data_IF_209944639405
#
_entry.id   IF_209944639405
#
_cell.length_a   1.000
_cell.length_b   1.000
_cell.length_c   1.000
_cell.angle_alpha   90.00
_cell.angle_beta   90.00
_cell.angle_gamma   90.00
#
_symmetry.space_group_name_H-M   'P 1'
#
loop_
_entity.id
_entity.type
_entity.pdbx_description
1 polymer ?
#
# COMPACT_ATOMS: atom_id res chain seq x y z
N UNK A 1 36.54 -31.00 65.70
CA UNK A 1 36.64 -30.28 64.45
C UNK A 1 35.25 -30.13 63.51
N UNK A 2 34.37 -29.20 64.27
CA UNK A 2 33.33 -28.88 63.99
C UNK A 2 33.10 -27.89 62.87
N UNK A 3 32.32 -28.50 61.48
CA UNK A 3 31.86 -28.03 59.88
C UNK A 3 30.62 -27.33 60.47
N UNK A 4 30.44 -25.82 60.52
CA UNK A 4 29.50 -25.36 60.65
C UNK A 4 28.70 -25.32 58.75
N UNK A 5 27.70 -25.60 58.49
CA UNK A 5 27.33 -25.12 57.51
C UNK A 5 26.78 -23.48 57.55
N UNK A 6 27.71 -23.24 56.19
CA UNK A 6 27.36 -21.52 55.48
C UNK A 6 25.71 -21.72 55.28
N UNK A 7 25.05 -20.71 55.21
CA UNK A 7 23.80 -20.25 55.08
C UNK A 7 24.10 -20.30 53.30
N UNK A 8 22.91 -20.25 52.29
CA UNK A 8 23.12 -20.08 51.28
C UNK A 8 22.79 -18.57 50.90
N UNK A 9 23.57 -17.90 49.64
CA UNK A 9 23.83 -16.93 49.52
C UNK A 9 22.40 -16.32 48.82
N UNK A 10 21.73 -15.13 49.72
CA UNK A 10 20.32 -14.67 49.26
C UNK A 10 21.10 -13.26 47.57
N UNK A 11 22.05 -13.96 46.93
CA UNK A 11 22.25 -12.74 45.29
C UNK A 11 21.12 -12.96 45.23
N UNK A 12 20.20 -13.90 44.57
CA UNK A 12 19.53 -14.27 43.51
C UNK A 12 18.11 -12.94 43.48
N UNK A 13 17.43 -12.78 44.93
CA UNK A 13 16.41 -11.70 45.11
C UNK A 13 16.34 -10.29 44.38
N UNK A 14 17.81 -10.01 45.12
CA UNK A 14 18.23 -8.44 44.76
C UNK A 14 18.77 -8.30 42.92
N UNK A 15 18.80 -9.27 42.48
CA UNK A 15 19.13 -9.01 40.64
C UNK A 15 17.21 -8.91 40.19
N UNK A 16 16.57 -9.62 41.07
CA UNK A 16 15.22 -9.25 39.86
C UNK A 16 14.48 -8.29 40.34
N UNK A 17 14.78 -7.99 41.94
CA UNK A 17 13.97 -6.65 42.01
C UNK A 17 14.69 -5.05 41.31
N UNK A 18 16.04 -5.11 41.41
CA UNK A 18 16.75 -4.02 40.46
C UNK A 18 16.36 -4.12 38.92
N UNK A 19 16.19 -5.30 38.55
CA UNK A 19 15.56 -5.22 36.72
C UNK A 19 14.22 -4.87 36.78
N UNK A 20 13.34 -5.22 37.58
CA UNK A 20 12.02 -4.83 37.67
C UNK A 20 12.07 -3.31 38.00
N UNK A 21 12.93 -2.92 38.76
CA UNK A 21 12.52 -1.45 39.19
C UNK A 21 13.55 -0.78 37.42
N UNK A 22 14.58 -1.16 36.95
CA UNK A 22 14.81 -0.78 35.82
C UNK A 22 13.38 -0.45 34.70
N UNK A 23 12.93 -1.58 35.02
CA UNK A 23 11.33 -1.76 33.55
C UNK A 23 10.72 -0.74 34.31
N UNK A 24 10.24 -0.13 35.48
CA UNK A 24 9.14 0.27 35.83
C UNK A 24 9.77 2.08 35.10
N UNK A 25 11.38 1.94 35.76
CA UNK A 25 11.66 3.56 35.09
C UNK A 25 11.49 3.75 33.32
N UNK A 26 11.75 2.90 33.03
CA UNK A 26 11.71 2.86 31.42
C UNK A 26 10.43 3.15 31.17
N UNK A 27 9.62 2.30 31.57
CA UNK A 27 7.88 2.81 31.58
C UNK A 27 7.71 3.75 31.70
N UNK A 28 8.05 4.12 33.25
CA UNK A 28 7.01 5.55 33.63
C UNK A 28 7.89 6.92 32.78
N UNK A 29 8.95 6.72 32.01
CA UNK A 29 9.62 7.43 31.00
C UNK A 29 8.77 7.34 29.72
N UNK A 30 8.78 6.47 29.26
CA UNK A 30 8.19 6.09 28.14
C UNK A 30 6.41 6.71 27.68
N UNK A 31 5.92 6.26 28.99
CA UNK A 31 4.81 6.71 29.33
C UNK A 31 4.60 8.13 29.11
N UNK A 32 5.46 8.97 29.94
CA UNK A 32 5.08 10.67 30.19
C UNK A 32 5.42 10.99 28.79
N UNK A 33 6.65 10.38 28.00
CA UNK A 33 6.80 10.81 26.90
C UNK A 33 5.73 10.79 25.75
N UNK A 34 4.92 9.58 25.52
CA UNK A 34 3.76 9.54 25.08
C UNK A 34 2.70 10.44 25.51
N UNK A 35 2.33 10.18 26.57
CA UNK A 35 1.33 11.92 26.93
C UNK A 35 1.74 13.40 26.63
N UNK A 36 3.17 13.37 26.50
CA UNK A 36 3.62 15.02 25.96
C UNK A 36 3.48 15.50 24.62
N UNK A 37 3.94 14.45 23.80
CA UNK A 37 3.56 14.00 22.47
C UNK A 37 2.05 13.93 22.14
N UNK A 38 0.89 12.99 23.15
CA UNK A 38 0.32 13.08 22.25
C UNK A 38 -0.66 14.50 22.28
N UNK A 39 -0.87 15.55 23.20
CA UNK A 39 -0.98 16.96 23.68
C UNK A 39 -0.56 17.48 22.46
N UNK A 40 0.80 17.61 22.39
CA UNK A 40 1.01 18.72 21.30
C UNK A 40 0.22 18.01 20.06
N UNK A 41 0.48 16.71 20.09
CA UNK A 41 -0.08 16.17 18.32
C UNK A 41 -1.78 16.75 18.25
N UNK A 42 -2.59 16.37 19.71
CA UNK A 42 -3.76 16.87 19.52
C UNK A 42 -3.89 18.40 18.92
N UNK A 43 -2.91 19.07 19.64
CA UNK A 43 -2.63 20.46 19.74
C UNK A 43 -2.70 20.94 18.54
N UNK A 44 -2.17 20.01 16.98
CA UNK A 44 -1.55 20.31 16.29
C UNK A 44 -3.15 20.43 14.69
N UNK A 45 -3.49 19.25 15.36
CA UNK A 45 -4.80 18.18 15.00
C UNK A 45 -5.97 19.66 14.68
N UNK A 46 -5.83 20.22 16.22
CA UNK A 46 -7.19 21.17 16.44
C UNK A 46 -6.40 22.34 15.88
N UNK A 47 -5.92 23.04 15.46
CA UNK A 47 -5.02 23.98 14.68
C UNK A 47 -5.86 23.83 13.21
N UNK A 48 -5.84 22.40 12.67
CA UNK A 48 -5.82 21.91 11.11
C UNK A 48 -7.34 22.24 10.89
N UNK A 49 -7.89 21.78 11.98
CA UNK A 49 -9.46 21.62 12.31
C UNK A 49 -10.04 22.97 12.33
N UNK A 50 -9.77 23.58 13.73
CA UNK A 50 -10.56 25.02 13.71
C UNK A 50 -9.82 26.32 12.33
N UNK A 51 -8.78 26.05 11.99
CA UNK A 51 -8.35 26.77 11.27
C UNK A 51 -8.46 27.17 10.10
N UNK A 52 -8.25 25.51 9.45
CA UNK A 52 -8.71 25.37 7.83
C UNK A 52 -9.82 24.45 8.00
N UNK A 53 -10.55 23.78 8.33
CA UNK A 53 -11.92 22.42 8.30
C UNK A 53 -12.70 23.66 8.69
N UNK A 54 -12.84 23.92 9.23
CA UNK A 54 -14.58 25.37 10.13
C UNK A 54 -14.32 26.28 8.89
N UNK A 55 -13.39 27.16 9.11
CA UNK A 55 -13.44 28.03 8.30
C UNK A 55 -13.57 28.04 6.79
N UNK A 56 -13.14 26.92 6.40
CA UNK A 56 -13.47 26.35 4.83
C UNK A 56 -15.11 26.41 4.87
N UNK A 57 -15.52 25.16 5.85
CA UNK A 57 -17.11 25.18 5.30
C UNK A 57 -18.03 26.20 5.88
N UNK A 58 -17.50 27.19 6.27
CA UNK A 58 -18.57 28.44 7.04
C UNK A 58 -18.29 29.58 5.55
N UNK A 59 -17.11 29.49 5.11
CA UNK A 59 -16.84 30.40 4.11
C UNK A 59 -17.00 29.66 2.26
N UNK A 60 -17.41 28.57 2.15
CA UNK A 60 -17.81 27.63 1.45
C UNK A 60 -17.16 28.19 0.15
N UNK A 61 -15.49 28.56 0.50
CA UNK A 61 -14.27 28.65 -0.18
C UNK A 61 -13.85 27.01 -1.42
N UNK A 62 -14.17 26.45 -0.53
CA UNK A 62 -14.09 24.62 -1.43
C UNK A 62 -15.63 23.94 -1.13
N UNK A 63 -15.94 23.35 -2.29
CA UNK A 63 -17.04 22.46 -2.23
C UNK A 63 -16.49 21.70 -1.24
N UNK A 64 -17.83 21.29 -0.96
CA UNK A 64 -17.74 19.80 0.06
C UNK A 64 -17.05 18.68 -0.21
N UNK A 65 -16.92 18.11 -1.59
CA UNK A 65 -16.46 17.09 -1.83
C UNK A 65 -15.14 17.01 -1.80
N UNK A 66 -14.51 18.22 -1.98
CA UNK A 66 -13.32 18.72 -2.21
C UNK A 66 -12.84 18.99 -0.44
N UNK A 67 -13.24 19.95 -0.28
CA UNK A 67 -13.44 19.32 1.34
C UNK A 67 -12.83 17.95 1.84
N UNK A 68 -13.74 17.32 1.96
CA UNK A 68 -13.70 15.91 1.91
C UNK A 68 -12.69 15.04 2.06
N UNK A 69 -12.17 15.34 0.73
CA UNK A 69 -11.08 14.95 -0.32
C UNK A 69 -9.79 15.31 0.20
N UNK A 70 -9.55 16.18 0.80
CA UNK A 70 -8.55 16.97 1.00
C UNK A 70 -7.91 16.60 3.09
N UNK A 71 -9.15 16.80 4.02
CA UNK A 71 -9.47 16.42 4.94
C UNK A 71 -9.95 15.26 5.84
N UNK A 72 -10.38 14.23 5.25
CA UNK A 72 -10.91 13.06 5.47
C UNK A 72 -11.71 12.91 6.57
N UNK A 73 -11.17 11.89 7.49
CA UNK A 73 -11.34 11.65 8.79
C UNK A 73 -10.48 12.79 10.00
N UNK A 74 -10.25 13.69 9.49
CA UNK A 74 -8.80 14.47 10.36
C UNK A 74 -10.30 14.99 11.67
N UNK A 75 -11.15 15.38 11.90
CA UNK A 75 -11.75 15.55 12.85
C UNK A 75 -12.36 14.27 13.88
N UNK A 76 -12.79 13.34 13.17
CA UNK A 76 -12.59 11.75 14.29
C UNK A 76 -11.26 11.07 14.33
N UNK A 77 -10.17 11.79 14.11
CA UNK A 77 -8.74 11.50 14.48
C UNK A 77 -8.61 12.56 15.73
N UNK A 78 -8.90 13.69 15.67
CA UNK A 78 -8.97 14.09 16.98
C UNK A 78 -10.12 13.50 17.77
N UNK A 79 -10.79 13.58 17.85
CA UNK A 79 -12.05 12.92 18.78
C UNK A 79 -11.30 11.93 19.50
N UNK A 80 -10.81 10.45 18.66
CA UNK A 80 -10.44 9.58 19.45
C UNK A 80 -9.32 9.96 19.92
N UNK A 81 -8.27 10.78 19.52
CA UNK A 81 -6.98 10.79 19.91
C UNK A 81 -6.96 11.85 21.46
N UNK A 82 -8.05 13.04 21.75
CA UNK A 82 -8.33 13.30 22.56
C UNK A 82 -8.95 12.49 23.93
N UNK A 83 -10.12 11.12 23.69
CA UNK A 83 -10.36 10.25 24.29
C UNK A 83 -8.86 9.61 24.93
N UNK A 84 -7.96 9.57 23.78
CA UNK A 84 -7.02 8.64 24.68
C UNK A 84 -6.07 9.40 25.47
N UNK A 85 -5.91 10.43 25.21
CA UNK A 85 -5.13 11.42 25.50
C UNK A 85 -5.54 11.70 27.31
N UNK A 86 -7.31 11.31 27.12
CA UNK A 86 -8.01 11.57 28.78
C UNK A 86 -7.36 10.43 29.60
N UNK A 87 -7.54 9.44 29.02
CA UNK A 87 -6.52 8.00 29.49
C UNK A 87 -5.26 7.84 29.73
N UNK A 88 -4.55 8.68 28.72
CA UNK A 88 -2.73 8.65 29.19
C UNK A 88 -2.98 9.04 30.49
N UNK A 89 -3.29 10.86 30.40
CA UNK A 89 -2.55 11.52 31.56
C UNK A 89 -3.53 10.88 32.83
N UNK A 90 -4.80 10.14 32.97
CA UNK A 90 -4.99 9.72 34.62
C UNK A 90 -4.30 8.39 34.61
N UNK A 91 -3.31 7.72 33.54
CA UNK A 91 -2.28 6.47 34.01
C UNK A 91 -3.00 5.89 33.12
N UNK A 92 -4.19 5.27 32.59
CA UNK A 92 -5.06 3.95 31.84
C UNK A 92 -4.71 3.80 30.67
N UNK A 93 -3.28 3.29 30.95
CA UNK A 93 -2.42 3.61 29.34
C UNK A 93 -3.14 2.07 28.76
N UNK A 94 -3.48 1.25 29.12
CA UNK A 94 -4.22 -0.44 28.32
C UNK A 94 -5.36 -0.18 27.92
N UNK A 95 -6.26 0.76 29.15
CA UNK A 95 -7.81 0.87 28.52
C UNK A 95 -8.10 1.61 27.57
N UNK A 96 -7.02 2.43 27.45
CA UNK A 96 -7.35 4.11 26.53
C UNK A 96 -6.96 3.69 25.28
N UNK A 97 -5.61 2.72 24.95
CA UNK A 97 -5.27 1.96 23.95
C UNK A 97 -5.98 0.85 23.27
N UNK A 98 -6.68 -0.15 24.24
CA UNK A 98 -8.15 -0.59 23.54
C UNK A 98 -8.92 0.42 23.39
N UNK A 99 -9.37 1.37 24.07
CA UNK A 99 -10.77 2.41 23.40
C UNK A 99 -10.04 2.36 21.56
N UNK A 100 -8.67 3.17 21.90
CA UNK A 100 -8.48 3.93 20.70
C UNK A 100 -8.10 2.82 19.50
N UNK A 101 -7.80 1.58 19.75
CA UNK A 101 -7.49 0.53 18.96
C UNK A 101 -8.94 -0.05 18.07
N UNK A 102 -9.94 -0.05 19.12
CA UNK A 102 -11.30 -0.18 18.06
C UNK A 102 -11.70 0.49 17.04
N UNK A 103 -10.75 1.63 16.97
CA UNK A 103 -11.04 3.22 15.89
C UNK A 103 -10.10 3.08 15.22
N UNK A 104 -9.47 2.59 15.32
CA UNK A 104 -8.25 2.70 14.10
C UNK A 104 -8.92 2.73 12.71
N UNK A 105 -9.99 2.23 12.32
CA UNK A 105 -10.74 2.14 10.69
C UNK A 105 -10.72 4.00 10.40
N UNK A 106 -10.63 4.38 11.05
CA UNK A 106 -10.61 6.19 10.90
C UNK A 106 -9.33 6.10 9.98
N UNK A 107 -7.79 5.87 11.08
CA UNK A 107 -6.84 5.84 10.74
C UNK A 107 -6.62 5.17 9.49
N UNK A 108 -7.23 3.97 9.51
CA UNK A 108 -6.92 3.17 8.04
C UNK A 108 -7.96 4.29 6.74
N UNK A 109 -8.60 4.72 6.81
CA UNK A 109 -9.64 6.09 6.17
C UNK A 109 -8.62 6.93 5.81
N UNK A 110 -8.23 7.61 6.37
CA UNK A 110 -6.58 8.69 6.18
C UNK A 110 -5.95 8.39 5.59
N UNK A 111 -5.61 6.73 5.50
CA UNK A 111 -4.09 6.80 5.28
C UNK A 111 -4.31 6.42 4.02
N UNK A 112 -5.33 5.72 3.81
CA UNK A 112 -6.07 5.21 2.50
C UNK A 112 -6.00 6.52 1.45
N UNK A 113 -6.59 7.64 2.16
CA UNK A 113 -7.02 8.97 1.12
C UNK A 113 -5.46 9.84 0.83
N UNK A 114 -4.44 9.82 1.81
CA UNK A 114 -3.46 10.87 1.75
C UNK A 114 -2.74 11.10 0.99
N UNK A 115 -2.71 10.55 -0.50
CA UNK A 115 -2.25 10.60 -1.65
C UNK A 115 -3.36 11.35 -2.87
N UNK A 116 -4.31 10.78 -2.62
CA UNK A 116 -5.51 11.36 -2.87
C UNK A 116 -5.47 12.87 -2.43
N UNK A 117 -5.80 12.91 -1.01
CA UNK A 117 -5.42 14.31 -0.69
C UNK A 117 -4.48 15.34 -1.50
N UNK A 118 -3.32 14.87 -1.20
CA UNK A 118 -2.21 15.45 -1.53
C UNK A 118 -2.38 16.23 -3.49
N UNK A 119 -3.12 14.93 -4.07
CA UNK A 119 -2.98 15.66 -5.33
C UNK A 119 -4.25 16.67 -5.64
N UNK A 120 -5.31 16.56 -4.44
CA UNK A 120 -6.61 17.13 -4.71
C UNK A 120 -6.12 18.53 -4.13
N UNK A 121 -5.16 18.79 -3.23
CA UNK A 121 -4.69 20.05 -2.19
C UNK A 121 -3.93 20.51 -3.79
N UNK A 122 -3.13 19.84 -4.44
CA UNK A 122 -2.03 20.67 -5.36
C UNK A 122 -3.03 21.30 -6.29
N UNK A 123 -3.96 20.63 -6.83
CA UNK A 123 -4.61 21.10 -7.93
C UNK A 123 -5.34 21.98 -7.59
N UNK A 124 -5.86 22.20 -6.09
CA UNK A 124 -6.70 23.69 -5.38
C UNK A 124 -5.64 24.58 -5.39
N UNK A 125 -4.69 24.19 -4.79
CA UNK A 125 -3.29 25.53 -4.89
C UNK A 125 -3.18 25.98 -6.70
N UNK A 126 -3.08 24.83 -7.62
CA UNK A 126 -2.92 26.15 -8.75
C UNK A 126 -4.15 26.45 -8.91
N UNK A 127 -5.26 26.43 -9.19
CA UNK A 127 -6.94 26.52 -9.99
C UNK A 127 -7.24 27.64 -9.04
N UNK A 128 -7.57 27.58 -7.76
CA UNK A 128 -8.25 28.37 -6.83
C UNK A 128 -7.47 29.34 -5.91
N UNK A 129 -7.50 30.58 -6.87
CA UNK A 129 -6.96 32.08 -5.99
C UNK A 129 -7.04 32.08 -4.74
N UNK A 130 -8.79 32.36 -4.58
CA UNK A 130 -8.96 32.45 -3.21
C UNK A 130 -8.73 31.18 -1.97
N UNK A 131 -8.64 29.93 -2.37
CA UNK A 131 -8.53 29.25 -1.45
C UNK A 131 -6.68 29.21 -1.35
N UNK A 132 -5.85 29.32 -2.23
CA UNK A 132 -4.48 29.72 -1.85
C UNK A 132 -4.08 31.10 -0.91
N UNK A 133 -4.69 32.44 -1.46
CA UNK A 133 -4.80 33.33 -0.27
C UNK A 133 -4.75 33.06 1.48
N UNK A 134 -6.25 32.27 1.16
CA UNK A 134 -6.82 31.86 2.37
C UNK A 134 -5.99 30.63 3.45
N UNK A 135 -5.18 29.51 2.43
CA UNK A 135 -4.22 29.29 2.92
C UNK A 135 -2.93 30.16 3.66
N UNK A 136 -2.09 30.65 2.92
CA UNK A 136 -1.78 31.65 3.62
C UNK A 136 -1.39 32.38 4.29
N UNK A 137 -2.43 32.72 4.31
CA UNK A 137 -2.84 33.77 5.62
C UNK A 137 -3.34 33.01 7.03
N UNK A 138 -3.74 31.24 6.77
CA UNK A 138 -4.05 31.01 7.91
C UNK A 138 -2.37 30.11 8.18
N UNK A 139 -1.24 30.16 7.80
CA UNK A 139 -0.11 29.71 7.99
C UNK A 139 0.35 30.80 8.72
N UNK A 140 0.49 32.03 8.17
CA UNK A 140 1.25 33.09 8.91
C UNK A 140 1.04 33.62 10.13
N UNK A 141 -0.19 32.51 10.87
CA UNK A 141 -0.46 32.71 12.01
C UNK A 141 0.43 32.67 13.08
N UNK A 142 0.63 33.05 14.17
CA UNK A 142 1.66 32.34 14.84
C UNK A 142 1.71 30.88 15.56
N UNK A 143 0.47 30.44 15.78
CA UNK A 143 0.26 29.12 16.22
C UNK A 143 1.04 28.01 15.62
N UNK A 144 1.26 28.29 14.10
CA UNK A 144 1.35 27.46 13.43
C UNK A 144 3.00 27.39 13.43
N UNK A 145 3.38 28.52 13.60
CA UNK A 145 5.02 28.39 13.80
C UNK A 145 5.82 27.81 12.57
N UNK A 146 5.54 28.43 11.40
CA UNK A 146 5.64 28.23 10.23
C UNK A 146 5.92 26.95 9.55
N UNK A 147 4.48 25.96 10.60
CA UNK A 147 3.83 24.89 9.52
C UNK A 147 3.49 25.16 8.49
N UNK A 148 3.44 24.39 7.50
CA UNK A 148 2.24 24.21 6.48
C UNK A 148 1.17 23.48 6.34
N UNK A 149 0.50 23.48 5.85
CA UNK A 149 -1.26 22.47 5.38
C UNK A 149 -0.18 21.27 4.90
N UNK A 150 0.43 21.16 4.03
CA UNK A 150 0.90 19.91 3.38
C UNK A 150 1.74 18.92 4.72
N UNK A 151 2.07 19.78 5.85
CA UNK A 151 3.33 19.02 6.36
C UNK A 151 1.93 18.64 7.39
N UNK A 152 1.51 19.45 8.34
CA UNK A 152 0.37 18.99 9.49
C UNK A 152 -0.83 17.84 8.84
N UNK A 153 -0.96 17.82 7.54
CA UNK A 153 -1.79 16.74 6.95
C UNK A 153 -1.21 15.14 6.90
N UNK A 154 0.12 15.50 7.17
CA UNK A 154 1.02 14.07 6.90
C UNK A 154 1.40 13.65 8.60
N UNK A 155 0.98 14.41 9.25
CA UNK A 155 1.07 14.10 10.93
C UNK A 155 0.22 12.84 11.59
N UNK A 156 -1.50 12.88 11.03
CA UNK A 156 -1.60 11.22 11.50
C UNK A 156 -0.98 10.21 10.98
N UNK A 157 -0.20 10.13 9.65
CA UNK A 157 0.20 9.22 9.11
C UNK A 157 1.65 8.55 9.61
N UNK A 158 2.58 9.76 10.24
CA UNK A 158 3.58 9.47 10.99
C UNK A 158 3.22 9.19 12.19
N UNK A 159 2.05 9.83 13.23
CA UNK A 159 2.03 9.50 14.51
C UNK A 159 1.55 7.76 14.63
N UNK A 160 1.05 7.38 13.57
CA UNK A 160 1.18 5.62 13.74
C UNK A 160 2.33 4.85 13.74
N UNK A 161 3.46 5.90 13.16
CA UNK A 161 4.55 4.82 13.21
C UNK A 161 5.22 5.28 14.46
N UNK A 162 5.36 6.51 15.33
CA UNK A 162 5.38 6.79 16.76
C UNK A 162 4.71 6.13 17.55
N UNK A 163 3.78 6.18 17.39
CA UNK A 163 2.45 5.49 18.09
C UNK A 163 3.17 3.52 18.46
N UNK A 164 3.81 3.11 17.35
CA UNK A 164 4.29 1.97 16.96
C UNK A 164 5.62 1.94 18.03
N UNK A 165 6.45 2.87 17.85
CA UNK A 165 7.52 2.75 18.77
C UNK A 165 7.06 2.82 20.09
N UNK A 166 6.67 4.27 20.35
CA UNK A 166 5.98 3.44 22.20
C UNK A 166 5.52 2.87 22.94
N UNK A 167 4.26 2.11 21.93
CA UNK A 167 3.98 0.90 22.57
C UNK A 167 4.84 -0.60 22.57
N UNK A 168 5.74 -0.28 21.46
CA UNK A 168 6.84 -1.66 21.41
C UNK A 168 7.87 -1.19 22.92
N UNK A 169 8.29 -0.19 22.88
CA UNK A 169 9.01 0.49 24.29
C UNK A 169 8.91 0.44 25.36
N UNK A 170 6.97 1.03 25.68
CA UNK A 170 6.48 0.68 26.89
C UNK A 170 6.08 -1.48 27.00
N UNK A 171 5.85 -2.38 25.66
CA UNK A 171 5.42 -3.51 25.75
C UNK A 171 6.77 -4.22 26.78
N UNK A 172 7.74 -3.70 25.67
CA UNK A 172 9.25 -4.50 26.07
C UNK A 172 9.44 -4.23 27.51
N UNK A 173 8.94 -2.86 28.40
CA UNK A 173 9.73 -2.60 29.51
C UNK A 173 8.37 -2.82 30.70
N UNK A 174 7.02 -3.95 29.72
CA UNK A 174 6.11 -4.17 31.15
C UNK A 174 6.10 -5.63 31.09
N UNK A 175 5.98 -6.18 32.55
CA UNK A 175 6.12 -7.47 33.09
C UNK A 175 5.55 -8.12 32.69
N UNK A 176 5.17 -9.72 31.98
CA UNK A 176 4.49 -10.46 31.71
C UNK A 176 3.18 -10.59 32.52
N UNK A 177 3.51 -10.64 34.36
CA UNK A 177 2.08 -11.08 35.16
C UNK A 177 1.80 -8.92 35.32
N UNK A 178 1.76 -7.70 34.58
CA UNK A 178 1.46 -6.99 34.56
C UNK A 178 -0.09 -6.33 34.34
N UNK A 179 -0.80 -6.19 35.24
CA UNK A 179 -2.40 -5.91 34.61
C UNK A 179 -2.53 -5.51 33.37
N UNK A 180 -1.94 -4.62 32.65
CA UNK A 180 -1.62 -4.14 31.08
C UNK A 180 -1.13 -4.61 29.94
N UNK A 181 -0.26 -6.08 30.24
CA UNK A 181 0.83 -6.71 29.70
C UNK A 181 -0.04 -6.73 28.72
N UNK A 182 -1.48 -7.83 28.41
CA UNK A 182 -2.06 -8.03 27.16
C UNK A 182 -2.86 -7.00 26.20
N UNK A 183 -3.00 -6.02 27.20
CA UNK A 183 -3.57 -4.70 26.37
C UNK A 183 -2.82 -4.06 25.57
N UNK A 184 -1.30 -3.93 25.64
CA UNK A 184 -0.49 -3.51 24.93
C UNK A 184 0.03 -3.96 24.25
N UNK A 185 -0.02 -5.65 24.12
CA UNK A 185 0.96 -6.79 23.15
C UNK A 185 -0.54 -6.62 22.18
N UNK A 186 -2.09 -6.52 22.42
CA UNK A 186 -2.83 -6.31 21.36
C UNK A 186 -2.68 -5.00 20.75
N UNK A 187 -2.29 -3.86 21.41
CA UNK A 187 -2.37 -2.37 20.66
C UNK A 187 -1.38 -2.73 19.85
N UNK A 188 -0.55 -2.84 20.34
CA UNK A 188 1.42 -3.37 18.69
C UNK A 188 0.77 -3.98 17.97
N UNK A 189 0.24 -5.21 18.22
CA UNK A 189 -0.32 -5.64 16.77
C UNK A 189 -1.45 -5.03 15.78
N UNK A 190 -2.54 -4.12 16.30
CA UNK A 190 -3.53 -3.49 15.72
C UNK A 190 -2.43 -2.58 15.11
N UNK A 191 -1.88 -1.60 15.58
CA UNK A 191 -0.74 -0.44 15.15
C UNK A 191 0.13 -0.84 14.40
N UNK A 192 0.58 -2.53 14.45
CA UNK A 192 1.56 -2.72 13.04
C UNK A 192 1.06 -2.92 11.94
N UNK A 193 -0.32 -3.49 12.00
CA UNK A 193 -1.03 -3.57 10.94
C UNK A 193 -1.29 -2.23 9.82
N UNK A 194 -1.55 -1.41 10.74
CA UNK A 194 -2.03 0.23 9.85
C UNK A 194 -0.40 0.78 9.50
N UNK A 195 0.51 0.39 10.26
CA UNK A 195 1.86 0.73 9.96
C UNK A 195 2.41 -0.54 8.40
N UNK A 196 1.74 -1.45 8.51
CA UNK A 196 2.27 -2.00 7.06
C UNK A 196 1.30 -1.23 5.80
N UNK A 197 0.11 -1.63 6.28
CA UNK A 197 -1.16 -0.56 5.59
C UNK A 197 -0.05 0.31 4.71
N UNK A 198 0.25 1.60 5.77
CA UNK A 198 0.89 2.94 5.37
C UNK A 198 2.26 2.42 4.48
N UNK A 199 2.96 1.66 4.66
CA UNK A 199 3.87 0.82 3.99
C UNK A 199 3.42 0.50 2.42
N UNK A 200 2.66 -0.24 2.30
CA UNK A 200 1.90 -0.79 1.23
C UNK A 200 1.40 0.42 0.40
N UNK A 201 0.62 1.32 0.84
CA UNK A 201 0.36 2.27 0.23
C UNK A 201 1.08 3.03 -0.38
N UNK A 202 2.36 3.56 0.23
CA UNK A 202 3.40 3.42 -0.12
C UNK A 202 4.03 3.30 -1.43
N UNK A 203 3.77 1.90 -1.60
CA UNK A 203 4.62 1.32 -2.55
C UNK A 203 4.04 1.08 -3.44
N UNK A 204 2.58 1.10 -3.47
CA UNK A 204 1.52 1.52 -4.57
C UNK A 204 1.48 2.35 -5.36
N UNK A 205 1.47 3.87 -4.72
CA UNK A 205 1.92 5.19 -4.93
C UNK A 205 2.82 5.09 -5.58
N UNK A 206 4.48 4.50 -5.26
CA UNK A 206 5.55 4.84 -5.68
C UNK A 206 5.81 3.60 -7.69
N UNK A 207 4.91 2.78 -7.16
CA UNK A 207 4.72 1.81 -8.40
C UNK A 207 3.98 2.34 -9.03
N UNK A 208 2.57 3.31 -9.09
CA UNK A 208 2.22 4.18 -9.73
C UNK A 208 2.63 5.35 -10.45
N UNK A 209 3.43 6.15 -9.66
CA UNK A 209 4.33 7.48 -10.43
C UNK A 209 5.39 6.54 -11.24
N UNK A 210 5.77 5.44 -11.11
CA UNK A 210 6.99 4.82 -12.32
C UNK A 210 6.04 4.34 -13.19
N UNK A 211 4.85 3.72 -13.42
CA UNK A 211 4.38 3.44 -14.52
C UNK A 211 3.52 4.36 -15.25
N UNK A 212 3.24 5.77 -14.55
CA UNK A 212 2.94 6.72 -15.12
C UNK A 212 4.15 7.56 -15.57
N UNK A 213 5.59 7.50 -15.61
CA UNK A 213 6.78 7.52 -15.65
C UNK A 213 7.21 6.96 -17.54
N UNK A 214 7.25 5.97 -17.30
CA UNK A 214 7.15 4.79 -18.13
C UNK A 214 6.29 5.58 -19.42
N UNK A 215 4.70 5.54 -18.77
CA UNK A 215 3.92 5.48 -20.26
C UNK A 215 4.54 7.14 -20.48
N UNK A 216 5.00 8.11 -19.94
CA UNK A 216 5.05 9.59 -20.70
C UNK A 216 6.48 9.55 -21.44
N UNK A 217 7.19 8.03 -21.21
CA UNK A 217 8.53 7.73 -22.24
C UNK A 217 7.89 7.75 -23.71
N UNK A 218 6.94 6.63 -23.22
CA UNK A 218 6.18 5.73 -25.00
C UNK A 218 5.28 6.54 -25.71
N UNK A 219 6.23 6.74 -26.57
CA UNK A 219 5.28 7.81 -27.79
C UNK A 219 4.13 6.40 -28.34
N UNK A 220 3.04 7.02 -28.86
CA UNK A 220 1.83 6.51 -29.35
C UNK A 220 0.87 5.50 -28.68
N UNK A 221 -0.27 5.23 -28.71
CA UNK A 221 -1.50 4.77 -28.54
C UNK A 221 -1.38 3.39 -28.65
N UNK A 222 -0.05 2.68 -28.64
CA UNK A 222 -0.23 1.13 -28.86
C UNK A 222 0.48 -0.06 -28.02
N UNK A 223 1.40 1.27 -27.29
CA UNK A 223 1.95 0.90 -25.38
C UNK A 223 1.19 1.37 -24.55
N UNK A 224 -0.07 0.95 -24.03
CA UNK A 224 -0.03 1.10 -22.97
C UNK A 224 0.34 0.71 -21.37
N UNK A 225 0.99 0.53 -20.74
CA UNK A 225 1.73 0.32 -19.69
C UNK A 225 0.83 0.48 -18.21
N UNK A 226 -0.11 1.29 -17.93
CA UNK A 226 -0.87 1.46 -16.97
C UNK A 226 -1.94 0.31 -16.99
N UNK A 227 -1.50 -0.97 -16.24
CA UNK A 227 -2.71 -1.89 -15.92
C UNK A 227 -2.71 -2.23 -14.40
N UNK A 228 -3.92 -2.44 -13.86
CA UNK A 228 -4.49 -2.62 -12.28
C UNK A 228 -3.16 -3.75 -11.82
N UNK A 229 -2.27 -3.95 -10.71
CA UNK A 229 -2.46 -4.80 -10.33
C UNK A 229 -0.85 -5.30 -11.07
N UNK A 230 -0.40 -4.22 -12.05
CA UNK A 230 1.10 -4.67 -12.72
C UNK A 230 2.28 -3.52 -11.69
N UNK A 231 3.38 -4.26 -11.80
CA UNK A 231 4.48 -3.77 -10.71
C UNK A 231 5.12 -3.11 -11.95
N UNK A 232 6.08 -1.98 -11.98
CA UNK A 232 7.72 -2.24 -12.92
C UNK A 232 8.77 -2.96 -12.13
N UNK A 233 9.36 -3.25 -12.57
CA UNK A 233 10.35 -4.17 -11.95
C UNK A 233 11.66 -3.48 -12.35
N UNK A 234 12.31 -3.11 -13.64
CA UNK A 234 13.55 -3.01 -14.21
C UNK A 234 13.27 -1.81 -15.22
N UNK A 235 14.24 -0.68 -15.80
CA UNK A 235 14.69 -0.85 -17.51
C UNK A 235 16.12 -0.91 -17.99
N UNK A 236 16.14 -1.12 -18.87
CA UNK A 236 17.41 -1.17 -19.26
C UNK A 236 18.18 -1.58 -20.65
N UNK A 237 18.99 -1.23 -21.20
CA UNK A 237 19.59 -1.82 -22.80
C UNK A 237 20.10 -2.85 -22.82
N UNK A 238 19.21 -3.90 -23.22
CA UNK A 238 19.97 -4.96 -23.78
C UNK A 238 20.17 -5.56 -25.44
N UNK A 239 21.09 -5.95 -26.04
CA UNK A 239 21.36 -6.18 -27.18
C UNK A 239 20.55 -7.67 -27.62
N UNK A 240 19.41 -7.43 -28.71
CA UNK A 240 19.23 -8.69 -29.82
C UNK A 240 20.00 -9.54 -30.44
N UNK A 241 20.47 -10.43 -30.07
CA UNK A 241 21.39 -11.52 -30.70
C UNK A 241 20.34 -12.48 -31.57
N UNK A 242 20.50 -12.07 -33.03
CA UNK A 242 19.61 -12.93 -34.27
C UNK A 242 19.80 -13.87 -34.28
N UNK A 243 18.73 -14.98 -34.49
CA UNK A 243 18.74 -16.44 -35.18
C UNK A 243 20.21 -16.71 -36.41
N UNK A 244 20.48 -15.47 -36.86
CA UNK A 244 21.36 -15.66 -38.17
C UNK A 244 22.54 -15.30 -38.35
N UNK A 245 22.98 -14.62 -37.21
CA UNK A 245 23.95 -14.36 -36.98
C UNK A 245 24.89 -12.51 -37.43
N UNK A 246 23.92 -11.97 -37.95
CA UNK A 246 24.04 -10.61 -38.12
C UNK A 246 24.27 -9.45 -36.64
N UNK A 247 24.71 -8.47 -36.70
CA UNK A 247 25.01 -7.32 -36.03
C UNK A 247 24.08 -7.17 -34.61
N UNK A 248 24.13 -7.36 -33.61
CA UNK A 248 23.46 -7.29 -32.62
C UNK A 248 22.83 -6.09 -32.60
N UNK A 249 21.55 -5.80 -32.07
CA UNK A 249 20.79 -4.25 -31.98
C UNK A 249 20.45 -4.44 -30.73
N UNK A 250 20.95 -2.98 -30.02
CA UNK A 250 20.95 -2.18 -28.50
C UNK A 250 19.41 -2.09 -28.41
N UNK A 251 18.19 -2.62 -27.89
CA UNK A 251 17.15 -2.07 -27.70
C UNK A 251 16.85 -2.07 -25.94
N UNK A 252 15.50 -0.95 -25.87
CA UNK A 252 15.12 -0.47 -24.38
C UNK A 252 14.35 -1.30 -24.03
N UNK A 253 14.02 -1.83 -23.09
CA UNK A 253 13.60 -2.83 -22.22
C UNK A 253 12.63 -2.46 -20.63
N UNK A 254 11.50 -2.73 -20.84
CA UNK A 254 10.84 -2.45 -19.66
C UNK A 254 10.35 -3.47 -18.93
N UNK A 255 10.44 -4.37 -17.61
CA UNK A 255 9.69 -4.36 -17.13
C UNK A 255 9.14 -4.77 -16.10
N UNK A 256 8.14 -5.52 -16.21
CA UNK A 256 6.57 -5.15 -15.43
C UNK A 256 6.47 -7.05 -14.97
N UNK A 257 5.70 -6.63 -13.51
CA UNK A 257 5.17 -7.75 -13.10
C UNK A 257 5.07 -9.04 -14.12
N UNK A 258 4.23 -8.34 -15.03
CA UNK A 258 3.29 -9.27 -15.79
C UNK A 258 3.97 -9.60 -17.17
N UNK A 259 4.38 -8.55 -17.85
CA UNK A 259 5.37 -8.33 -18.91
C UNK A 259 6.97 -8.21 -19.10
N UNK A 260 7.77 -8.11 -20.12
CA UNK A 260 8.65 -7.21 -20.61
C UNK A 260 8.14 -6.63 -22.24
N UNK A 261 8.49 -4.99 -21.95
CA UNK A 261 8.02 -4.15 -23.22
C UNK A 261 9.53 -3.75 -23.51
N UNK A 262 9.47 -4.43 -25.28
CA UNK A 262 10.61 -4.04 -26.25
C UNK A 262 10.72 -2.50 -26.75
N UNK A 263 11.35 -1.66 -26.57
CA UNK A 263 10.64 -0.40 -27.07
C UNK A 263 12.31 0.31 -27.82
N UNK A 264 12.64 0.77 -29.13
CA UNK A 264 13.34 1.62 -29.46
C UNK A 264 13.10 2.67 -29.68
N UNK A 265 14.31 3.76 -29.15
CA UNK A 265 14.89 4.91 -29.27
C UNK A 265 13.97 5.64 -30.63
N UNK A 266 13.18 6.79 -30.54
CA UNK A 266 13.12 7.75 -30.84
C UNK A 266 14.01 8.40 -31.11
N UNK A 267 14.69 8.94 -32.61
CA UNK A 267 15.76 10.04 -32.78
C UNK A 267 16.35 10.93 -32.31
N UNK A 268 17.00 11.29 -31.94
CA UNK A 268 17.84 12.37 -31.04
C UNK A 268 17.88 13.52 -31.52
N UNK A 269 16.91 13.72 -32.79
CA UNK A 269 16.67 15.51 -33.10
C UNK A 269 15.37 16.61 -32.22
N UNK A 270 14.48 15.62 -31.17
CA UNK A 270 13.95 16.62 -30.47
C UNK A 270 14.59 17.41 -29.17
N UNK A 271 15.04 18.23 -29.29
CA UNK A 271 15.58 19.15 -28.12
C UNK A 271 14.72 19.45 -27.05
N UNK A 272 13.86 19.03 -27.06
CA UNK A 272 12.77 19.80 -26.15
C UNK A 272 12.19 19.24 -24.78
N UNK A 273 12.29 17.94 -24.32
CA UNK A 273 11.85 16.72 -23.77
C UNK A 273 12.23 15.33 -23.88
N UNK A 274 13.78 14.94 -22.99
CA UNK A 274 14.15 13.67 -22.58
C UNK A 274 13.66 12.83 -23.83
N UNK A 275 14.78 11.48 -23.84
CA UNK A 275 14.64 10.45 -24.35
C UNK A 275 13.39 9.69 -24.72
N UNK A 276 12.27 9.70 -25.99
CA UNK A 276 11.32 9.08 -26.11
C UNK A 276 11.40 7.70 -26.48
N UNK A 277 10.88 6.31 -26.17
CA UNK A 277 10.74 5.53 -27.12
C UNK A 277 9.44 4.90 -27.98
N UNK A 278 9.28 4.12 -28.61
CA UNK A 278 8.13 3.93 -29.09
C UNK A 278 7.97 2.47 -29.16
N UNK A 279 6.68 1.42 -28.39
CA UNK A 279 7.43 0.33 -28.05
C UNK A 279 7.11 -0.48 -29.32
N UNK A 280 7.72 -1.37 -29.23
CA UNK A 280 7.79 -2.60 -30.74
C UNK A 280 6.99 -4.20 -30.42
N UNK A 281 7.12 -4.48 -29.37
CA UNK A 281 6.63 -6.07 -29.00
C UNK A 281 6.66 -5.72 -27.21
N UNK A 282 5.46 -6.38 -26.84
CA UNK A 282 5.08 -6.67 -25.59
C UNK A 282 5.34 -8.30 -25.10
N UNK A 283 5.98 -9.01 -24.30
CA UNK A 283 6.37 -10.48 -24.03
C UNK A 283 5.24 -10.87 -23.20
N UNK A 284 4.22 -11.33 -22.66
CA UNK A 284 3.81 -11.98 -21.14
C UNK A 284 4.65 -12.65 -20.65
N UNK A 285 4.92 -12.60 -19.20
CA UNK A 285 5.97 -13.57 -18.38
C UNK A 285 4.96 -14.90 -18.57
N UNK A 286 3.73 -14.87 -18.25
CA UNK A 286 3.42 -15.86 -17.79
C UNK A 286 3.63 -17.42 -18.27
N UNK A 287 4.14 -17.80 -19.49
CA UNK A 287 4.08 -18.54 -20.06
C UNK A 287 5.73 -18.79 -20.57
N UNK A 288 6.95 -17.46 -20.33
CA UNK A 288 7.59 -17.64 -20.19
C UNK A 288 8.85 -18.41 -19.32
N UNK A 289 9.65 -19.09 -20.52
CA UNK A 289 11.12 -19.88 -19.74
C UNK A 289 12.42 -18.69 -20.06
N UNK A 290 12.97 -18.58 -18.59
CA UNK A 290 14.36 -18.23 -18.90
C UNK A 290 15.63 -18.96 -18.68
N UNK A 291 16.88 -18.97 -18.63
CA UNK A 291 17.76 -19.56 -19.21
C UNK A 291 19.22 -18.69 -19.49
N UNK A 292 20.56 -19.07 -18.73
CA UNK A 292 21.81 -18.44 -18.70
C UNK A 292 21.89 -19.52 -20.00
N UNK A 293 22.36 -18.76 -21.01
CA UNK A 293 23.20 -19.64 -22.35
C UNK A 293 24.62 -19.94 -22.01
N UNK A 294 25.83 -20.58 -21.54
CA UNK A 294 26.61 -20.82 -21.33
C UNK A 294 27.30 -21.12 -22.53
N UNK A 295 27.99 -20.30 -23.33
CA UNK A 295 28.56 -19.87 -24.79
C UNK A 295 29.88 -19.24 -24.33
N UNK A 296 31.00 -19.68 -25.62
CA UNK A 296 32.05 -18.64 -25.78
C UNK A 296 32.48 -17.38 -25.66
N UNK A 297 31.95 -16.39 -25.60
CA UNK A 297 31.85 -15.15 -25.27
C UNK A 297 33.19 -14.81 -24.21
N UNK A 298 34.41 -14.34 -24.95
CA UNK A 298 35.09 -13.60 -24.70
C UNK A 298 35.34 -12.60 -23.68
N UNK A 299 34.09 -11.84 -23.89
CA UNK A 299 33.47 -10.76 -23.26
C UNK A 299 33.53 -10.65 -22.20
N UNK A 300 33.45 -9.55 -21.16
CA UNK A 300 32.66 -10.04 -19.87
C UNK A 300 30.95 -10.05 -20.16
N UNK A 301 30.68 -10.07 -19.43
CA UNK A 301 29.15 -10.36 -20.15
C UNK A 301 27.96 -11.80 -20.08
N UNK A 302 26.99 -11.68 -20.31
CA UNK A 302 26.58 -12.62 -20.56
C UNK A 302 25.41 -12.77 -21.40
N UNK A 303 24.87 -13.69 -22.08
CA UNK A 303 23.85 -14.48 -22.71
C UNK A 303 22.36 -15.03 -22.43
N UNK A 304 21.46 -14.51 -21.86
CA UNK A 304 20.28 -14.83 -21.86
C UNK A 304 19.05 -15.59 -22.81
N UNK A 305 18.56 -16.93 -22.81
CA UNK A 305 18.05 -17.28 -23.70
C UNK A 305 16.38 -17.19 -22.99
N UNK A 306 15.64 -16.41 -23.42
CA UNK A 306 13.93 -15.85 -23.06
C UNK A 306 13.20 -16.83 -23.89
N UNK A 307 12.26 -18.08 -23.89
CA UNK A 307 11.74 -18.85 -24.89
C UNK A 307 10.22 -18.58 -24.21
N UNK A 308 9.31 -17.58 -25.19
CA UNK A 308 7.89 -17.72 -25.26
C UNK A 308 7.56 -18.40 -25.72
N UNK A 309 5.70 -18.61 -25.80
CA UNK A 309 5.34 -19.86 -26.84
C UNK A 309 5.37 -19.41 -27.92
N UNK A 310 5.55 -18.67 -28.85
CA UNK A 310 5.40 -18.04 -30.42
C UNK A 310 6.80 -17.50 -30.54
N UNK A 311 7.91 -17.24 -29.67
CA UNK A 311 9.15 -16.62 -29.50
C UNK A 311 10.42 -16.96 -29.26
N UNK A 312 11.31 -16.65 -29.48
CA UNK A 312 12.76 -17.30 -28.39
C UNK A 312 13.59 -15.89 -28.59
N UNK A 313 13.95 -14.92 -27.90
CA UNK A 313 14.80 -14.17 -27.76
C UNK A 313 15.80 -14.39 -27.20
N UNK A 314 17.15 -13.58 -27.61
CA UNK A 314 18.58 -14.20 -26.97
C UNK A 314 18.87 -12.67 -26.69
N UNK A 315 19.07 -12.35 -25.27
CA UNK A 315 19.22 -11.11 -24.87
C UNK A 315 20.75 -11.10 -24.66
N UNK A 316 21.81 -10.19 -24.76
CA UNK A 316 23.04 -10.23 -24.48
C UNK A 316 23.37 -8.67 -23.66
N UNK A 317 24.32 -8.63 -22.41
CA UNK A 317 24.34 -7.46 -22.00
C UNK A 317 26.01 -8.00 -21.60
N UNK A 318 26.75 -6.80 -21.91
CA UNK A 318 28.57 -6.56 -21.88
C UNK A 318 28.83 -6.57 -20.45
N UNK A 319 28.03 -5.86 -19.75
CA UNK A 319 27.70 -5.98 -17.82
C UNK A 319 27.80 -6.94 -17.28
N UNK A 320 28.26 -7.85 -16.54
CA UNK A 320 28.06 -8.71 -15.89
C UNK A 320 27.32 -8.73 -14.37
N UNK A 321 27.14 -7.58 -13.80
CA UNK A 321 26.03 -7.14 -12.70
C UNK A 321 25.06 -7.09 -13.29
N UNK A 322 25.05 -5.99 -14.93
CA UNK A 322 23.46 -5.82 -15.21
C UNK A 322 23.07 -7.47 -15.64
N UNK A 323 23.90 -8.08 -16.33
CA UNK A 323 23.30 -9.27 -16.83
C UNK A 323 22.78 -10.17 -16.03
N UNK A 324 23.38 -10.46 -14.83
CA UNK A 324 22.73 -11.02 -13.24
C UNK A 324 21.53 -9.99 -12.89
N UNK A 325 21.15 -8.82 -12.61
CA UNK A 325 20.26 -8.33 -12.35
C UNK A 325 19.26 -8.73 -13.19
N UNK A 326 19.26 -8.91 -14.34
CA UNK A 326 18.05 -8.88 -15.18
C UNK A 326 17.98 -10.10 -15.14
N UNK A 327 18.79 -11.31 -15.30
CA UNK A 327 18.24 -12.39 -14.96
C UNK A 327 17.60 -12.86 -13.63
N UNK A 328 18.33 -12.34 -12.43
CA UNK A 328 16.98 -12.49 -11.14
C UNK A 328 15.80 -11.88 -11.02
N UNK A 329 15.94 -10.66 -11.58
CA UNK A 329 14.41 -9.75 -12.12
C UNK A 329 13.43 -10.69 -12.66
N UNK A 330 13.90 -11.17 -13.85
CA UNK A 330 13.22 -11.87 -14.88
C UNK A 330 12.72 -13.28 -14.22
N UNK A 331 13.66 -13.83 -13.70
CA UNK A 331 12.92 -15.34 -13.53
C UNK A 331 12.45 -15.23 -11.88
N UNK A 332 12.43 -14.23 -11.44
CA UNK A 332 11.76 -13.79 -9.84
C UNK A 332 10.35 -13.05 -10.56
N UNK A 333 10.44 -12.67 -11.72
CA UNK A 333 9.09 -12.14 -12.14
C UNK A 333 8.03 -13.28 -12.76
N UNK A 334 8.81 -14.49 -13.84
CA UNK A 334 8.04 -15.71 -14.40
C UNK A 334 7.59 -16.53 -13.02
N UNK A 335 8.45 -16.84 -12.07
CA UNK A 335 8.38 -17.54 -10.87
C UNK A 335 7.12 -17.38 -10.47
N UNK A 336 7.39 -16.00 -10.13
CA UNK A 336 6.08 -15.40 -9.37
C UNK A 336 4.47 -15.70 -10.05
N UNK A 337 4.36 -15.36 -11.26
CA UNK A 337 3.83 -15.60 -11.94
C UNK A 337 2.76 -17.37 -12.27
N UNK A 338 3.85 -18.26 -12.25
CA UNK A 338 3.54 -19.31 -12.04
C UNK A 338 3.34 -19.99 -10.69
N UNK A 339 3.78 -19.64 -9.83
CA UNK A 339 3.42 -20.05 -8.36
C UNK A 339 2.33 -19.53 -8.12
N UNK A 340 1.53 -18.36 -8.61
CA UNK A 340 0.06 -17.59 -8.56
C UNK A 340 -1.11 -18.57 -8.87
N UNK A 341 -0.77 -19.40 -9.65
CA UNK A 341 -1.59 -20.82 -10.41
C UNK A 341 -1.49 -21.88 -9.72
N UNK A 342 -0.28 -22.01 -9.12
CA UNK A 342 0.04 -23.55 -8.13
C UNK A 342 -1.10 -23.03 -6.52
N UNK A 343 -1.78 -22.27 -6.55
CA UNK A 343 -2.49 -22.41 -5.45
C UNK A 343 -3.99 -23.33 -5.68
N UNK A 344 -3.70 -24.78 -5.24
CA UNK A 344 -4.73 -25.35 -5.33
C UNK A 344 -5.60 -24.96 -4.81
N UNK A 345 -6.66 -24.51 -5.07
CA UNK A 345 -8.25 -24.52 -4.42
C UNK A 345 -8.60 -25.53 -3.89
N UNK A 346 -8.36 -25.15 -2.45
CA UNK A 346 -8.60 -26.50 -1.67
C UNK A 346 -10.58 -26.63 -1.86
N UNK A 347 -11.00 -27.48 -2.60
CA UNK A 347 -12.45 -27.74 -3.30
C UNK A 347 -12.98 -28.38 -1.43
N UNK A 348 -13.53 -27.13 -0.88
CA UNK A 348 -14.10 -27.87 0.65
C UNK A 348 -14.80 -29.00 0.16
N UNK A 349 -14.51 -30.22 1.15
CA UNK A 349 -15.49 -31.34 0.73
C UNK A 349 -16.79 -30.90 0.61
N UNK A 350 -17.87 -31.34 -0.74
CA UNK A 350 -18.72 -30.96 0.17
C UNK A 350 -19.91 -32.19 0.76
N UNK A 351 -20.12 -31.51 1.86
CA UNK A 351 -20.53 -32.85 2.46
C UNK A 351 -21.68 -33.46 1.86
N UNK A 352 -21.55 -34.53 1.49
CA UNK A 352 -23.17 -35.36 0.49
C UNK A 352 -23.70 -35.95 1.91
N UNK A 353 -24.73 -35.78 1.85
CA UNK A 353 -25.68 -36.56 2.91
C UNK A 353 -26.08 -37.69 2.73
N UNK A 354 -25.46 -38.31 4.05
CA UNK A 354 -25.80 -39.70 4.18
C UNK A 354 -27.09 -40.44 3.51
N UNK A 355 -27.14 -41.56 3.30
CA UNK A 355 -28.35 -41.87 2.82
C UNK A 355 -29.01 -42.60 4.31
N UNK A 356 -30.57 -41.77 4.87
CA UNK A 356 -30.95 -42.39 5.77
C UNK A 356 -31.69 -43.80 5.37
N UNK A 357 -31.40 -44.86 6.16
CA UNK A 357 -32.17 -46.13 5.40
C UNK A 357 -33.55 -46.05 6.48
N UNK A 358 -35.03 -46.52 5.60
CA UNK A 358 -35.95 -47.21 6.02
C UNK A 358 -36.53 -47.41 7.02
N UNK A 359 -37.90 -46.56 6.73
CA UNK A 359 -39.11 -47.51 7.09
C UNK A 359 -40.43 -47.22 6.23
N UNK A 360 -41.07 -48.18 6.02
CA UNK A 360 -42.36 -48.43 4.94
C UNK A 360 -43.67 -47.37 5.69
N UNK A 361 -44.17 -46.90 4.50
CA UNK A 361 -45.57 -47.01 4.59
C UNK A 361 -46.51 -46.34 3.55
N UNK A 362 -46.95 -46.88 2.69
CA UNK A 362 -48.29 -46.85 2.11
C UNK A 362 -49.11 -45.71 1.61
N UNK A 363 -49.21 -45.77 0.36
CA UNK A 363 -50.10 -45.39 -1.21
C UNK A 363 -50.84 -44.47 -0.27
N UNK A 364 -51.18 -43.35 -1.19
CA UNK A 364 -52.29 -43.67 -1.70
C UNK A 364 -51.83 -42.92 -3.60
N UNK A 365 -52.63 -43.48 -4.34
CA UNK A 365 -53.10 -42.32 -5.67
C UNK A 365 -53.85 -41.48 -5.57
N UNK A 366 -53.67 -39.94 -6.57
CA UNK A 366 -54.60 -39.79 -7.15
C UNK A 366 -53.92 -38.73 -7.87
N UNK A 367 -54.66 -39.17 -9.41
CA UNK A 367 -54.40 -38.31 -10.87
C UNK A 367 -54.80 -37.17 -11.23
N UNK A 368 -54.34 -36.46 -12.10
CA UNK A 368 -54.49 -35.99 -13.34
C UNK A 368 -54.93 -34.21 -13.17
N UNK A 369 -54.72 -33.08 -14.11
CA UNK A 369 -54.27 -32.99 -15.11
C UNK A 369 -53.95 -31.56 -15.62
N UNK A 370 -53.20 -31.25 -16.73
CA UNK A 370 -53.92 -30.42 -17.95
C UNK A 370 -53.59 -28.94 -17.72
N UNK A 371 -52.47 -27.90 -17.81
CA UNK A 371 -53.13 -26.45 -18.68
C UNK A 371 -52.00 -25.47 -18.39
N UNK A 372 -51.35 -25.76 -19.30
CA UNK A 372 -51.05 -24.57 -20.81
C UNK A 372 -50.65 -22.91 -20.21
N UNK A 373 -49.53 -22.47 -21.13
CA UNK A 373 -49.26 -21.61 -21.59
C UNK A 373 -49.17 -20.51 -20.27
N UNK A 374 -48.31 -19.37 -20.40
CA UNK A 374 -47.82 -18.96 -21.69
C UNK A 374 -46.60 -17.61 -20.85
N UNK A 375 -45.06 -17.40 -21.49
CA UNK A 375 -44.39 -16.54 -21.52
C UNK A 375 -44.23 -15.62 -20.90
N UNK A 376 -43.21 -14.89 -20.56
CA UNK A 376 -42.77 -13.42 -20.55
C UNK A 376 -41.47 -13.47 -19.97
N UNK A 377 -40.63 -13.24 -21.15
CA UNK A 377 -38.92 -12.82 -20.59
C UNK A 377 -39.40 -11.36 -20.35
N UNK A 378 -38.66 -10.59 -19.49
CA UNK A 378 -37.84 -8.94 -19.58
C UNK A 378 -36.61 -8.70 -20.17
N UNK A 379 -36.80 -8.29 -22.02
CA UNK A 379 -35.59 -7.62 -22.23
C UNK A 379 -34.57 -7.07 -21.61
N UNK A 380 -33.49 -6.58 -21.82
CA UNK A 380 -32.38 -5.70 -21.64
C UNK A 380 -32.49 -4.38 -21.75
N UNK A 381 -32.29 -3.32 -20.86
CA UNK A 381 -32.55 -1.88 -21.21
C UNK A 381 -31.17 -1.63 -21.99
N UNK A 382 -31.25 -0.74 -23.05
CA UNK A 382 -30.13 -0.12 -23.99
C UNK A 382 -29.38 0.88 -23.49
N UNK A 383 -28.65 1.36 -24.32
CA UNK A 383 -27.53 1.92 -24.15
C UNK A 383 -28.11 3.56 -23.98
N UNK A 384 -27.30 4.39 -23.64
CA UNK A 384 -27.56 6.25 -23.19
C UNK A 384 -26.38 6.55 -23.90
N UNK A 385 -26.50 6.96 -25.35
CA UNK A 385 -25.62 7.77 -26.16
C UNK A 385 -25.88 9.32 -26.01
N UNK A 386 -25.04 9.41 -25.31
CA UNK A 386 -24.19 11.57 -25.23
C UNK A 386 -23.99 11.91 -26.49
N UNK A 387 -24.94 12.26 -27.15
CA UNK A 387 -24.84 13.31 -28.23
C UNK A 387 -24.03 14.42 -28.29
N UNK A 388 -22.76 15.27 -28.77
CA UNK A 388 -22.31 16.39 -28.37
C UNK A 388 -23.05 17.06 -29.23
N UNK A 389 -23.42 18.36 -28.78
CA UNK A 389 -23.83 19.37 -29.61
C UNK A 389 -22.81 20.53 -29.85
N UNK A 390 -22.60 20.75 -30.63
CA UNK A 390 -21.64 21.67 -31.53
C UNK A 390 -22.78 23.17 -31.86
N UNK A 391 -22.15 24.06 -30.96
CA UNK A 391 -22.39 25.60 -31.00
C UNK A 391 -21.28 26.43 -31.82
N UNK A 392 -21.83 26.81 -32.85
CA UNK A 392 -20.93 27.33 -33.86
C UNK A 392 -21.02 29.01 -33.57
N UNK A 393 -20.04 29.82 -33.26
CA UNK A 393 -19.78 31.74 -33.35
C UNK A 393 -21.14 32.43 -33.68
N UNK A 394 -21.55 33.37 -32.81
CA UNK A 394 -21.80 34.81 -33.04
C UNK A 394 -21.13 35.37 -32.26
#
# INVERSE_FOLDING_TARGET
MSFSPHPPSLSGSNSVEEQRSRWERKRSRAAKELVQTEQHYCQQLELVTTFFVEILKAKGTLKEDIREAIFSSIKSILSINRSLLVHLENGYIGKGLETFCSQLHHYNSYVDNIYNANKVLGIQLKKNKAFRRFKTLQEARPQFENQKLEDLLQMPVQRIQQYNQYLQELAANTAPDHPEFEQLSRAVDALSEVSQRIKDNAQRHDNHLQLCRVQKLLKGRKAQVLAPGRWFIREGWLNIVPPKGSETKPKMFFLFSDLLLEAKCCSPLSFSSGRKYVGQHAYPLRDAAIEKVFGHTRSSGGLLSLTFPKVKLLLMSSNQDDFNDWYQCLSSAIRKLQTSHTVVQREEPRHTPLPSTVAHSNQVRKRNMSGIESSKHPRPLAELQCSAQKRTKQ
#
